data_IF_343219931231
#
_entry.id   IF_343219931231
#
_cell.length_a   1.000
_cell.length_b   1.000
_cell.length_c   1.000
_cell.angle_alpha   90.00
_cell.angle_beta   90.00
_cell.angle_gamma   90.00
#
_symmetry.space_group_name_H-M   'P 1'
#
loop_
_entity.id
_entity.type
_entity.pdbx_description
1 polymer ?
#
# COMPACT_ATOMS: atom_id res chain seq x y z
N UNK A 1 -7.23 28.63 6.55
CA UNK A 1 -6.10 28.18 7.06
C UNK A 1 -6.30 26.70 6.10
N UNK A 2 -5.17 26.11 5.81
CA UNK A 2 -5.17 24.52 5.05
C UNK A 2 -5.14 23.79 6.46
N UNK A 3 -5.49 22.85 6.60
CA UNK A 3 -5.32 21.78 7.74
C UNK A 3 -4.82 20.36 6.96
N UNK A 4 -3.89 19.72 7.43
CA UNK A 4 -3.43 18.79 6.80
C UNK A 4 -4.28 17.44 7.58
N UNK A 5 -4.09 16.33 6.98
CA UNK A 5 -5.12 15.41 6.58
C UNK A 5 -4.25 14.38 7.46
N UNK A 6 -5.22 13.74 8.54
CA UNK A 6 -4.40 12.66 9.18
C UNK A 6 -4.75 11.40 8.52
N UNK A 7 -4.29 10.68 8.03
CA UNK A 7 -4.53 9.29 7.29
C UNK A 7 -4.32 8.15 8.18
N UNK A 8 -5.19 6.96 8.31
CA UNK A 8 -5.18 5.78 8.99
C UNK A 8 -4.83 4.79 7.86
N UNK A 9 -3.78 4.38 7.84
CA UNK A 9 -3.23 3.18 6.37
C UNK A 9 -3.72 1.90 6.98
N UNK A 10 -4.35 1.39 6.56
CA UNK A 10 -4.77 -0.22 6.96
C UNK A 10 -4.94 -1.41 6.05
N UNK A 11 -4.56 -2.59 6.76
CA UNK A 11 -4.03 -3.31 5.99
C UNK A 11 -5.27 -4.38 5.27
N UNK A 12 -5.48 -5.23 4.59
CA UNK A 12 -6.34 -5.54 3.67
C UNK A 12 -7.69 -6.00 4.40
N UNK A 13 -7.23 -6.10 5.88
CA UNK A 13 -8.64 -6.79 6.47
C UNK A 13 -8.90 -4.98 7.33
N UNK A 14 -8.70 -4.21 6.94
CA UNK A 14 -9.13 -3.30 7.90
C UNK A 14 -8.52 -2.77 9.26
N UNK A 15 -7.62 -3.70 9.55
CA UNK A 15 -6.74 -3.56 10.45
C UNK A 15 -5.59 -1.92 10.49
N UNK A 16 -5.89 -0.85 11.50
CA UNK A 16 -5.08 -0.02 11.39
C UNK A 16 -2.99 -0.84 11.85
N UNK A 17 -2.68 -0.07 10.20
CA UNK A 17 -0.56 -0.25 10.30
C UNK A 17 0.12 0.74 10.48
N UNK A 18 -0.73 1.98 10.44
CA UNK A 18 0.35 3.14 10.31
C UNK A 18 -0.45 4.59 10.10
N UNK A 19 -0.51 5.55 11.83
CA UNK A 19 -1.17 6.45 11.25
C UNK A 19 -0.15 7.34 11.10
N UNK A 20 -0.84 8.55 9.73
CA UNK A 20 0.66 9.34 9.17
C UNK A 20 0.03 11.07 9.07
N UNK A 21 0.64 12.04 9.12
CA UNK A 21 0.39 13.15 8.17
C UNK A 21 1.15 13.61 7.08
N UNK A 22 2.26 12.60 6.77
CA UNK A 22 3.37 12.28 5.81
C UNK A 22 3.20 11.11 5.11
N UNK A 23 2.95 11.35 4.11
CA UNK A 23 2.54 9.69 3.29
C UNK A 23 3.61 9.61 2.29
N UNK A 24 4.31 10.84 2.09
CA UNK A 24 6.11 10.45 1.23
C UNK A 24 6.59 10.05 2.32
N UNK A 25 7.11 10.61 3.48
CA UNK A 25 7.65 9.70 4.47
C UNK A 25 7.49 8.74 5.29
N UNK A 26 6.07 8.20 5.43
CA UNK A 26 5.97 7.05 5.66
C UNK A 26 6.14 6.06 4.10
N UNK A 27 6.38 6.18 3.14
CA UNK A 27 6.44 5.67 1.63
C UNK A 27 8.42 5.43 1.53
N UNK A 28 9.08 6.71 1.56
CA UNK A 28 10.53 6.37 1.58
C UNK A 28 11.04 5.93 3.18
N UNK A 29 10.36 5.39 4.25
CA UNK A 29 10.85 5.38 5.31
C UNK A 29 10.29 4.21 5.51
N UNK A 30 9.15 3.76 6.57
CA UNK A 30 8.90 2.56 7.33
C UNK A 30 7.88 1.37 6.35
N UNK A 31 7.64 2.06 5.35
CA UNK A 31 6.98 0.67 3.97
C UNK A 31 7.42 -0.39 3.69
N UNK A 32 8.58 -0.37 3.89
CA UNK A 32 9.42 -1.24 3.70
C UNK A 32 9.58 -2.78 4.66
N UNK A 33 9.32 -1.97 5.66
CA UNK A 33 9.38 -3.15 7.09
C UNK A 33 7.70 -3.60 7.16
N UNK A 34 6.99 -2.24 6.94
CA UNK A 34 5.14 -2.91 6.78
C UNK A 34 5.27 -3.82 5.55
N UNK A 35 5.92 -3.95 4.31
CA UNK A 35 5.19 -4.19 3.27
C UNK A 35 6.06 -5.63 3.11
N UNK A 36 7.21 -5.61 4.14
CA UNK A 36 7.93 -6.97 4.37
C UNK A 36 6.41 -8.00 5.53
N UNK A 37 6.53 -7.46 6.30
CA UNK A 37 5.72 -8.26 7.20
C UNK A 37 4.05 -8.82 6.58
N UNK A 38 3.12 -7.56 6.04
CA UNK A 38 2.35 -7.50 5.07
C UNK A 38 2.19 -8.57 3.84
N UNK A 39 3.46 -9.02 3.41
CA UNK A 39 4.00 -9.64 2.44
C UNK A 39 3.78 -11.07 2.87
N UNK A 40 4.15 -11.76 3.88
CA UNK A 40 3.81 -12.76 4.86
C UNK A 40 2.56 -13.05 5.19
N UNK A 41 1.96 -11.87 5.61
CA UNK A 41 0.29 -12.51 5.88
C UNK A 41 -0.84 -12.00 4.82
N UNK A 42 -0.28 -11.47 4.41
CA UNK A 42 -1.35 -11.11 2.91
C UNK A 42 -0.66 -11.30 1.36
N UNK A 43 -0.23 -12.34 1.16
CA UNK A 43 0.89 -12.81 0.15
C UNK A 43 -0.17 -12.72 -1.09
N UNK A 44 -1.53 -12.86 -1.84
CA UNK A 44 -2.05 -12.18 -2.48
C UNK A 44 -2.10 -10.70 -2.92
N UNK A 45 -1.91 -10.20 -2.21
CA UNK A 45 -2.10 -8.67 -2.37
C UNK A 45 -0.81 -7.78 -3.31
N UNK A 46 -0.57 -6.92 -3.82
CA UNK A 46 0.52 -6.62 -3.98
C UNK A 46 0.94 -5.33 -3.20
N UNK A 47 2.57 -5.67 -2.84
CA UNK A 47 2.80 -5.03 -2.09
C UNK A 47 4.47 -4.35 -3.03
N UNK A 48 4.50 -3.50 -3.57
CA UNK A 48 5.11 -2.58 -4.33
C UNK A 48 6.29 -2.39 -3.50
N UNK A 49 7.72 -2.21 -3.81
CA UNK A 49 9.29 -1.67 -3.84
C UNK A 49 9.41 -0.20 -3.88
N UNK A 50 8.38 0.20 -4.89
CA UNK A 50 8.32 1.64 -4.66
C UNK A 50 6.48 1.94 -5.00
N UNK A 51 6.01 1.95 -3.59
CA UNK A 51 4.79 2.38 -3.50
C UNK A 51 3.87 3.62 -4.00
N UNK A 52 4.92 4.90 -4.30
CA UNK A 52 4.52 5.83 -4.80
C UNK A 52 4.44 6.44 -5.96
N UNK A 53 4.57 5.35 -6.96
CA UNK A 53 4.75 5.44 -8.43
C UNK A 53 3.74 4.38 -8.67
N UNK A 54 3.28 2.86 -8.20
CA UNK A 54 2.75 1.98 -8.40
C UNK A 54 1.02 2.41 -8.76
N UNK A 55 0.72 1.59 -9.15
CA UNK A 55 -0.93 1.67 -10.04
C UNK A 55 -1.87 1.92 -8.72
N UNK A 56 -2.93 2.35 -8.56
CA UNK A 56 -3.43 1.87 -7.56
C UNK A 56 -4.66 0.46 -7.80
N UNK A 57 -4.79 0.21 -7.53
CA UNK A 57 -5.77 -0.92 -7.64
C UNK A 57 -6.43 -1.51 -6.66
N UNK A 58 -7.32 -2.74 -6.54
CA UNK A 58 -8.23 -2.86 -5.27
C UNK A 58 -7.77 -4.53 -5.49
N UNK A 59 -6.93 -5.49 -6.38
CA UNK A 59 -7.12 -6.49 -6.87
C UNK A 59 -6.07 -7.04 -6.15
N UNK A 60 -6.22 -8.34 -6.28
CA UNK A 60 -4.81 -9.23 -6.01
C UNK A 60 -3.91 -9.40 -7.44
N UNK A 61 -2.26 -9.60 -6.90
CA UNK A 61 -1.47 -9.80 -8.08
C UNK A 61 -1.81 -10.11 -9.50
N UNK A 62 -2.94 -11.01 -8.89
CA UNK A 62 -2.92 -12.25 -10.09
C UNK A 62 -4.25 -11.73 -10.94
N UNK A 63 -5.26 -10.66 -9.91
CA UNK A 63 -6.13 -10.38 -10.93
C UNK A 63 -5.46 -8.95 -11.70
N UNK A 64 -4.66 -8.19 -11.09
CA UNK A 64 -3.92 -7.20 -11.57
C UNK A 64 -3.24 -7.47 -12.81
N UNK A 65 -2.49 -8.22 -12.97
CA UNK A 65 -1.20 -9.03 -14.04
C UNK A 65 -2.05 -9.45 -15.10
N UNK A 66 -3.25 -9.77 -14.72
CA UNK A 66 -3.99 -10.62 -16.42
C UNK A 66 -4.98 -9.28 -16.83
N UNK A 67 -5.20 -8.19 -16.03
CA UNK A 67 -5.68 -7.01 -16.62
C UNK A 67 -4.52 -6.21 -17.39
N UNK A 68 -3.45 -6.27 -16.90
CA UNK A 68 -2.11 -5.65 -17.54
C UNK A 68 -2.22 -6.00 -18.91
N UNK A 69 -2.11 -7.67 -19.28
CA UNK A 69 -1.84 -8.36 -20.42
C UNK A 69 -3.36 -8.04 -21.04
N UNK A 70 -4.38 -7.78 -20.84
CA UNK A 70 -5.64 -7.21 -21.56
C UNK A 70 -5.97 -6.11 -22.47
N UNK A 71 -4.72 -5.10 -22.00
CA UNK A 71 -4.70 -3.60 -22.74
C UNK A 71 -3.59 -3.89 -23.59
#
# INVERSE_FOLDING_TARGET
ARVPLVLSLTSPAGRPIQTTRDLPGFWAGSWTAVAKEMRGRYPKHPWPDDPAAASATLRTKKADARAAGSR
#
